data_IF_111833647262
#
_entry.id   IF_111833647262
#
_cell.length_a   1.000
_cell.length_b   1.000
_cell.length_c   1.000
_cell.angle_alpha   90.00
_cell.angle_beta   90.00
_cell.angle_gamma   90.00
#
_symmetry.space_group_name_H-M   'P 1'
#
loop_
_entity.id
_entity.type
_entity.pdbx_description
1 polymer ?
#
# COMPACT_ATOMS: atom_id res chain seq x y z
N UNK A 1 58.17 -28.12 11.28
CA UNK A 1 56.57 -27.26 11.33
C UNK A 1 56.91 -26.24 10.61
N UNK A 2 56.22 -26.36 9.47
CA UNK A 2 56.68 -25.19 8.42
C UNK A 2 56.28 -23.64 8.28
N UNK A 3 56.33 -23.10 9.31
CA UNK A 3 56.18 -21.75 10.23
C UNK A 3 55.80 -20.67 8.90
N UNK A 4 56.60 -20.90 8.16
CA UNK A 4 56.88 -19.90 6.97
C UNK A 4 55.95 -20.44 5.87
N UNK A 5 55.24 -21.05 5.87
CA UNK A 5 54.18 -21.72 4.98
C UNK A 5 52.88 -21.06 5.75
N UNK A 6 52.90 -21.38 6.83
CA UNK A 6 51.82 -20.79 7.44
C UNK A 6 51.37 -19.52 7.80
N UNK A 7 52.83 -18.67 7.91
CA UNK A 7 52.33 -17.52 7.77
C UNK A 7 52.31 -16.42 6.98
N UNK A 8 52.70 -17.19 5.57
CA UNK A 8 52.18 -16.86 3.63
C UNK A 8 50.93 -17.12 4.00
N UNK A 9 50.19 -18.00 4.69
CA UNK A 9 48.81 -18.39 4.50
C UNK A 9 48.13 -17.26 5.35
N UNK A 10 48.29 -17.32 6.50
CA UNK A 10 48.00 -15.83 7.52
C UNK A 10 47.81 -14.77 6.44
N UNK A 11 49.35 -14.40 6.33
CA UNK A 11 48.98 -12.88 5.47
C UNK A 11 48.52 -12.87 4.07
N UNK A 12 48.60 -13.92 3.83
CA UNK A 12 47.63 -13.86 2.07
C UNK A 12 46.11 -13.89 2.86
N UNK A 13 45.61 -14.55 3.87
CA UNK A 13 43.62 -14.33 4.12
C UNK A 13 44.01 -12.84 4.42
N UNK A 14 44.68 -12.51 5.66
CA UNK A 14 44.62 -11.09 5.75
C UNK A 14 44.56 -10.19 4.71
N UNK A 15 45.34 -10.28 4.01
CA UNK A 15 45.24 -9.44 2.59
C UNK A 15 43.59 -9.46 1.89
N UNK A 16 43.24 -10.82 1.67
CA UNK A 16 41.92 -10.72 1.01
C UNK A 16 41.36 -10.19 1.81
N UNK A 17 40.74 -10.48 3.22
CA UNK A 17 39.94 -9.68 3.79
C UNK A 17 39.88 -8.54 3.41
N UNK A 18 41.04 -7.74 4.27
CA UNK A 18 41.09 -6.27 3.56
C UNK A 18 40.63 -5.63 2.26
N UNK A 19 41.20 -6.34 1.18
CA UNK A 19 40.66 -6.05 -0.05
C UNK A 19 38.78 -6.14 -0.07
N UNK A 20 38.47 -7.82 0.42
CA UNK A 20 37.53 -8.28 0.58
C UNK A 20 36.04 -7.13 1.13
N UNK A 21 36.81 -6.57 2.66
CA UNK A 21 35.68 -5.72 3.20
C UNK A 21 34.65 -3.91 2.83
N UNK A 22 35.74 -3.55 1.65
CA UNK A 22 35.26 -2.59 0.69
C UNK A 22 33.66 -2.95 -0.19
N UNK A 23 34.18 -3.93 -0.52
CA UNK A 23 32.93 -4.67 -1.65
C UNK A 23 31.70 -5.22 -0.79
N UNK A 24 32.00 -5.84 0.35
CA UNK A 24 30.73 -6.26 0.80
C UNK A 24 30.39 -4.73 1.33
N UNK A 25 30.97 -4.18 2.26
CA UNK A 25 30.07 -2.95 2.79
C UNK A 25 29.81 -1.97 1.22
N UNK A 26 29.88 -1.80 -0.18
CA UNK A 26 29.51 -1.43 -0.82
C UNK A 26 28.69 -2.02 -1.44
N UNK A 27 28.05 -3.49 -1.24
CA UNK A 27 27.05 -4.33 -1.76
C UNK A 27 25.90 -3.54 -0.78
N UNK A 28 26.19 -3.76 0.87
CA UNK A 28 25.42 -3.46 1.91
C UNK A 28 24.50 -1.95 1.42
N UNK A 29 25.57 -0.96 1.11
CA UNK A 29 24.96 0.58 1.20
C UNK A 29 24.15 0.71 -0.10
N UNK A 30 24.72 -0.02 -1.19
CA UNK A 30 23.71 -0.26 -2.24
C UNK A 30 22.36 -1.21 -2.21
N UNK A 31 22.05 -2.18 -1.26
CA UNK A 31 20.59 -2.93 -1.10
C UNK A 31 20.06 -1.95 -0.69
N UNK A 32 20.67 -1.69 0.65
CA UNK A 32 19.72 -0.48 1.72
C UNK A 32 19.15 0.77 0.92
N UNK A 33 20.32 1.58 -0.06
CA UNK A 33 19.70 2.41 -0.70
C UNK A 33 18.46 2.12 -2.09
N UNK A 34 18.87 0.93 -2.50
CA UNK A 34 17.99 0.04 -3.29
C UNK A 34 16.16 0.06 -2.51
N UNK A 35 16.20 -0.77 -1.29
CA UNK A 35 15.40 -0.90 -0.74
C UNK A 35 14.71 0.72 -0.09
N UNK A 36 15.03 1.71 0.05
CA UNK A 36 14.94 3.01 0.57
C UNK A 36 14.23 3.25 -0.67
N UNK A 37 14.85 3.50 -2.20
CA UNK A 37 14.20 3.91 -3.14
C UNK A 37 12.68 3.23 -3.37
N UNK A 38 12.50 1.99 -3.26
CA UNK A 38 11.59 1.18 -3.42
C UNK A 38 10.31 1.71 -2.45
N UNK A 39 10.74 1.70 -0.89
CA UNK A 39 9.62 2.09 0.17
C UNK A 39 9.59 3.63 -0.17
N UNK A 40 10.21 4.15 -0.58
CA UNK A 40 10.06 5.72 -1.21
C UNK A 40 8.76 5.94 -2.29
N UNK A 41 9.46 4.92 -3.32
CA UNK A 41 8.46 4.66 -4.52
C UNK A 41 7.11 4.72 -4.32
N UNK A 42 7.02 3.23 -3.52
CA UNK A 42 5.92 3.14 -2.46
C UNK A 42 4.72 3.97 -1.76
N UNK A 43 5.31 4.79 -1.39
CA UNK A 43 4.94 5.28 -0.49
C UNK A 43 4.08 6.63 -1.18
N UNK A 44 5.15 6.99 -2.08
CA UNK A 44 4.56 8.38 -3.21
C UNK A 44 3.06 8.32 -3.73
N UNK A 45 3.37 6.56 -4.06
CA UNK A 45 2.07 6.21 -5.19
C UNK A 45 0.75 6.22 -3.86
N UNK A 46 1.06 5.33 -3.08
CA UNK A 46 0.22 5.38 -1.85
C UNK A 46 -0.59 6.64 -1.49
N UNK A 47 0.18 7.88 -1.20
CA UNK A 47 -0.09 9.12 -0.92
C UNK A 47 -0.67 10.26 -2.06
N UNK A 48 -0.35 10.17 -2.92
CA UNK A 48 -1.47 10.36 -4.30
C UNK A 48 -2.48 9.78 -4.10
N UNK A 49 -2.60 8.33 -4.39
CA UNK A 49 -4.15 7.72 -4.44
C UNK A 49 -4.26 8.64 -2.95
N UNK A 50 -4.26 8.45 -1.98
CA UNK A 50 -4.84 8.10 -0.82
C UNK A 50 -5.52 9.80 -0.66
N UNK A 51 -4.78 11.38 -0.93
CA UNK A 51 -5.00 12.20 -2.13
C UNK A 51 -5.94 12.53 -2.63
N UNK A 52 -6.43 11.71 -3.72
CA UNK A 52 -6.79 11.87 -5.00
C UNK A 52 -8.14 11.61 -4.88
N UNK A 53 -8.48 10.31 -3.83
CA UNK A 53 -9.53 10.05 -3.76
C UNK A 53 -10.50 11.00 -2.89
N UNK A 54 -11.75 11.08 -3.48
CA UNK A 54 -13.01 11.96 -3.15
C UNK A 54 -12.51 13.68 -3.75
N UNK A 55 -11.71 13.82 -4.32
CA UNK A 55 -11.06 14.84 -5.15
C UNK A 55 -12.88 14.71 -6.44
N UNK A 56 -12.51 16.07 -7.18
CA UNK A 56 -13.98 16.03 -8.21
C UNK A 56 -12.71 15.79 -9.29
N UNK A 57 -11.99 15.48 -9.71
CA UNK A 57 -11.74 15.18 -11.13
C UNK A 57 -9.83 14.25 -9.87
N UNK A 58 -10.14 12.78 -9.81
CA UNK A 58 -9.35 11.79 -9.21
C UNK A 58 -7.44 11.83 -9.34
N UNK A 59 -7.77 11.79 -10.57
CA UNK A 59 -6.71 11.41 -11.96
C UNK A 59 -5.92 12.61 -11.73
N UNK A 60 -6.64 13.71 -12.65
CA UNK A 60 -5.51 14.98 -12.39
C UNK A 60 -4.86 15.17 -10.99
N UNK A 61 -5.79 15.30 -9.45
CA UNK A 61 -5.43 15.41 -8.57
C UNK A 61 -4.18 14.32 -7.80
N UNK A 62 -4.10 13.34 -8.65
CA UNK A 62 -2.94 12.22 -8.57
C UNK A 62 -1.99 12.57 -9.44
N UNK A 63 -2.01 12.55 -10.39
CA UNK A 63 -0.52 13.25 -11.53
C UNK A 63 -0.38 14.51 -10.59
N UNK A 64 -0.87 15.82 -10.12
CA UNK A 64 -0.53 17.04 -10.27
C UNK A 64 0.30 16.28 -8.45
N UNK A 65 -0.58 15.58 -7.44
CA UNK A 65 0.32 15.54 -6.21
C UNK A 65 1.51 14.90 -6.62
N UNK A 66 1.58 13.84 -7.44
CA UNK A 66 2.97 13.13 -7.83
C UNK A 66 4.00 14.14 -8.09
N UNK A 67 3.82 14.52 -9.07
CA UNK A 67 4.34 15.83 -9.66
C UNK A 67 5.07 16.88 -8.59
N UNK A 68 4.04 16.91 -7.96
CA UNK A 68 4.65 18.14 -7.12
C UNK A 68 5.66 17.56 -5.84
N UNK A 69 5.45 16.43 -5.35
CA UNK A 69 6.02 15.65 -3.98
C UNK A 69 7.47 15.24 -4.95
N UNK A 70 7.40 14.68 -6.48
CA UNK A 70 8.40 14.83 -7.18
C UNK A 70 9.67 15.83 -7.59
N UNK A 71 9.06 16.89 -7.66
CA UNK A 71 9.70 18.24 -7.27
C UNK A 71 10.40 18.86 -6.34
N UNK A 72 9.90 18.27 -5.29
CA UNK A 72 10.23 18.45 -3.64
C UNK A 72 11.47 18.32 -3.17
N UNK A 73 11.54 16.43 -3.78
CA UNK A 73 13.10 16.01 -3.82
C UNK A 73 13.85 16.59 -4.29
N UNK A 74 14.91 17.01 -3.33
CA UNK A 74 16.11 17.46 -3.55
C UNK A 74 16.80 15.97 -4.17
N UNK A 75 17.76 16.72 -5.55
CA UNK A 75 18.52 15.71 -6.16
C UNK A 75 19.58 15.22 -6.08
N UNK A 76 20.10 16.06 -5.00
CA UNK A 76 21.87 16.38 -4.42
C UNK A 76 21.61 15.11 -3.30
N UNK A 77 20.71 14.45 -2.73
CA UNK A 77 20.21 13.80 -1.72
C UNK A 77 19.72 12.47 -2.39
N UNK A 78 18.68 12.45 -3.44
CA UNK A 78 18.00 11.45 -3.76
C UNK A 78 18.12 11.16 -5.33
N UNK A 79 18.56 10.73 -5.95
CA UNK A 79 17.92 9.99 -7.27
C UNK A 79 16.79 10.48 -8.11
N UNK A 80 16.38 11.69 -8.20
CA UNK A 80 14.54 11.60 -8.21
C UNK A 80 14.66 10.71 -10.08
N UNK A 81 13.56 9.75 -9.83
CA UNK A 81 13.18 8.75 -11.11
C UNK A 81 12.43 9.63 -12.22
N UNK A 82 12.34 9.49 -13.25
CA UNK A 82 11.49 9.56 -14.46
C UNK A 82 10.52 8.67 -14.37
N UNK A 83 9.27 9.10 -14.18
CA UNK A 83 7.98 8.40 -13.68
C UNK A 83 6.82 8.13 -15.06
N UNK A 84 6.84 6.92 -15.33
CA UNK A 84 5.76 6.81 -16.21
C UNK A 84 4.36 6.34 -15.49
N UNK A 85 3.45 6.32 -15.85
CA UNK A 85 1.97 6.08 -15.24
C UNK A 85 1.49 5.10 -16.56
N UNK A 86 1.50 3.72 -16.10
CA UNK A 86 0.63 2.54 -16.48
C UNK A 86 -0.92 2.42 -16.54
N UNK A 87 -1.15 2.54 -15.05
CA UNK A 87 -3.28 2.70 -15.11
C UNK A 87 -3.18 3.30 -13.83
N UNK A 88 -4.20 4.05 -13.88
CA UNK A 88 -5.11 4.91 -12.98
C UNK A 88 -6.18 3.86 -12.66
N UNK A 89 -7.24 3.84 -11.48
CA UNK A 89 -8.69 3.79 -11.34
C UNK A 89 -8.40 3.97 -9.96
N UNK A 90 -9.50 5.19 -10.26
CA UNK A 90 -10.03 5.89 -8.69
C UNK A 90 -11.21 5.59 -8.74
N UNK A 91 -12.17 4.86 -8.29
CA UNK A 91 -13.41 4.97 -7.83
C UNK A 91 -13.87 4.84 -6.58
N UNK A 92 -14.91 4.73 -6.17
CA UNK A 92 -15.66 4.65 -5.02
C UNK A 92 -14.74 3.14 -4.04
N UNK A 93 -15.54 2.33 -5.30
CA UNK A 93 -15.23 0.37 -4.23
C UNK A 93 -14.14 -0.05 -4.90
N UNK A 94 -13.13 0.67 -5.83
CA UNK A 94 -11.95 0.25 -6.23
C UNK A 94 -11.05 1.54 -6.53
N UNK A 95 -9.68 1.33 -5.75
CA UNK A 95 -8.43 1.85 -5.97
C UNK A 95 -7.37 1.69 -6.34
N UNK A 96 -6.93 1.80 -7.64
CA UNK A 96 -5.38 1.35 -8.38
C UNK A 96 -4.56 1.76 -8.63
N UNK A 97 -3.33 1.86 -8.89
CA UNK A 97 -2.71 2.53 -9.54
C UNK A 97 -1.15 1.84 -10.01
N UNK A 98 -0.82 1.91 -10.91
CA UNK A 98 0.60 0.62 -11.45
C UNK A 98 1.59 2.32 -12.50
N UNK A 99 2.98 2.33 -11.39
CA UNK A 99 3.16 3.01 -11.92
C UNK A 99 5.19 2.47 -12.07
N UNK A 100 5.69 2.88 -13.38
CA UNK A 100 7.18 3.04 -13.28
C UNK A 100 7.88 3.98 -12.71
N UNK A 101 8.68 3.50 -11.86
CA UNK A 101 9.98 4.54 -11.87
C UNK A 101 11.00 4.40 -12.50
N UNK A 102 11.50 4.63 -13.20
CA UNK A 102 12.79 4.97 -14.50
C UNK A 102 14.37 5.54 -13.62
N UNK A 103 15.07 5.11 -13.02
CA UNK A 103 16.59 5.44 -12.81
C UNK A 103 17.54 5.04 -13.59
N UNK A 104 18.68 5.80 -13.07
CA UNK A 104 19.73 5.36 -13.44
C UNK A 104 20.19 3.81 -13.00
N UNK A 105 19.69 3.21 -12.46
CA UNK A 105 20.08 1.67 -12.66
C UNK A 105 19.08 0.35 -12.86
N UNK A 106 17.77 0.92 -13.48
CA UNK A 106 16.77 0.34 -13.66
C UNK A 106 15.46 0.46 -13.48
N UNK A 107 14.33 -0.10 -13.70
CA UNK A 107 13.38 0.68 -14.19
C UNK A 107 12.36 -0.45 -13.06
N UNK A 108 11.35 0.35 -11.84
CA UNK A 108 11.28 -0.29 -10.67
C UNK A 108 9.08 0.05 -11.06
N UNK A 109 8.76 -0.65 -11.18
CA UNK A 109 7.39 -0.82 -11.13
C UNK A 109 6.07 -1.03 -9.61
N UNK A 110 5.83 0.08 -9.49
CA UNK A 110 4.79 0.01 -8.16
C UNK A 110 3.56 0.13 -8.49
N UNK A 111 3.03 -1.65 -7.85
CA UNK A 111 1.04 -1.44 -8.08
C UNK A 111 0.70 -1.15 -6.72
N UNK A 112 -0.48 -0.93 -6.52
CA UNK A 112 -0.71 -0.72 -5.51
C UNK A 112 -2.40 -0.18 -5.64
N UNK A 113 -3.09 -1.28 -4.91
CA UNK A 113 -4.34 -1.79 -4.69
C UNK A 113 -5.20 -1.68 -3.53
N UNK A 114 -6.37 -0.61 -3.42
CA UNK A 114 -7.37 -1.37 -2.61
C UNK A 114 -9.09 -1.14 -3.44
N UNK A 115 -9.48 -2.57 -3.03
CA UNK A 115 -10.95 -2.96 -4.04
C UNK A 115 -11.46 -3.85 -3.09
N UNK A 116 -12.40 -3.36 -3.31
CA UNK A 116 -14.15 -4.54 -2.18
C UNK A 116 -14.91 -4.77 -3.23
N UNK A 117 -15.11 -6.09 -3.01
CA UNK A 117 -15.84 -7.40 -3.31
C UNK A 117 -16.93 -7.89 -2.34
N UNK A 118 -18.01 -7.24 -2.74
CA UNK A 118 -19.57 -7.62 -2.09
C UNK A 118 -19.50 -9.82 -2.16
N UNK A 119 -19.53 -10.24 -1.64
CA UNK A 119 -19.98 -11.45 -1.93
C UNK A 119 -21.40 -11.97 -1.58
N UNK A 120 -21.55 -11.70 -0.50
CA UNK A 120 -23.28 -11.99 -0.04
C UNK A 120 -23.93 -10.63 0.60
N UNK A 121 -24.77 -10.67 0.57
CA UNK A 121 -25.19 -9.69 1.53
C UNK A 121 -26.99 -10.07 1.78
N UNK A 122 -27.55 -10.27 3.14
CA UNK A 122 -28.36 -10.33 3.66
C UNK A 122 -28.84 -8.72 4.73
N UNK A 123 -30.88 -8.22 4.75
CA UNK A 123 -31.09 -7.77 5.47
C UNK A 123 -32.11 -7.96 5.85
N UNK A 124 -32.31 -7.86 7.58
CA UNK A 124 -33.47 -7.97 8.63
C UNK A 124 -33.76 -6.99 9.23
N UNK A 125 -34.91 -6.78 8.99
CA UNK A 125 -35.66 -6.13 10.46
C UNK A 125 -35.82 -6.18 11.56
N UNK A 126 -35.45 -5.88 12.44
CA UNK A 126 -35.46 -5.84 14.19
C UNK A 126 -36.93 -4.95 14.71
N UNK A 127 -38.19 -5.52 14.60
CA UNK A 127 -39.00 -4.79 15.20
C UNK A 127 -38.80 -4.36 16.93
N UNK A 128 -37.95 -4.90 17.51
CA UNK A 128 -37.72 -4.03 18.91
C UNK A 128 -37.03 -2.99 18.86
N UNK A 129 -36.47 -2.87 17.78
CA UNK A 129 -34.91 -1.38 17.83
C UNK A 129 -35.57 -0.49 16.66
N UNK A 130 -36.58 -0.86 15.56
CA UNK A 130 -37.28 -0.38 14.76
C UNK A 130 -36.03 -0.07 13.94
N UNK A 131 -34.94 -0.97 13.29
CA UNK A 131 -33.68 -0.79 12.91
C UNK A 131 -33.53 -2.09 11.98
N UNK A 132 -33.38 -1.63 10.15
CA UNK A 132 -32.82 -2.52 9.44
C UNK A 132 -31.43 -3.38 9.57
N UNK A 133 -31.31 -4.54 10.40
CA UNK A 133 -29.83 -5.01 10.38
C UNK A 133 -29.37 -5.27 8.89
N UNK A 134 -28.31 -4.83 8.24
CA UNK A 134 -27.69 -5.16 7.20
C UNK A 134 -26.06 -6.32 7.72
N UNK A 135 -26.19 -7.54 7.15
CA UNK A 135 -25.22 -8.31 6.83
C UNK A 135 -24.33 -8.47 6.10
N UNK A 136 -23.29 -7.72 5.56
CA UNK A 136 -22.81 -7.90 4.58
C UNK A 136 -21.26 -8.52 4.63
N UNK A 137 -21.04 -9.74 3.81
CA UNK A 137 -19.58 -10.43 3.96
C UNK A 137 -19.15 -10.09 2.10
N UNK A 138 -17.71 -9.43 2.74
CA UNK A 138 -17.26 -8.94 1.35
C UNK A 138 -15.59 -9.36 1.48
N UNK A 139 -14.86 -9.50 0.41
CA UNK A 139 -13.65 -9.59 0.65
C UNK A 139 -12.51 -8.16 0.40
N UNK A 140 -11.62 -7.74 0.71
CA UNK A 140 -10.97 -6.71 0.55
C UNK A 140 -9.61 -7.02 -0.55
N UNK A 141 -9.48 -6.87 -1.17
CA UNK A 141 -8.31 -7.33 -2.02
C UNK A 141 -7.23 -6.05 -1.96
N UNK A 142 -5.71 -6.05 -1.78
CA UNK A 142 -4.98 -5.63 -1.75
C UNK A 142 -4.14 -6.28 -2.28
N UNK A 143 -2.96 -5.11 -2.48
CA UNK A 143 -1.37 -5.81 -3.17
C UNK A 143 -0.66 -6.68 -2.44
N UNK A 144 -0.76 -6.16 -0.62
CA UNK A 144 -0.14 -6.76 0.34
C UNK A 144 -1.25 -6.71 1.69
N UNK A 145 -1.21 -8.04 2.48
CA UNK A 145 -1.53 -8.28 3.36
C UNK A 145 -1.50 -6.78 4.56
N UNK A 146 -3.20 -5.91 4.61
CA UNK A 146 -2.97 -4.66 5.44
C UNK A 146 -4.14 -5.02 6.36
N UNK A 147 -3.94 -3.87 7.89
CA UNK A 147 -4.85 -4.23 8.46
C UNK A 147 -6.10 -2.98 7.53
N UNK A 148 -7.43 -3.59 8.35
CA UNK A 148 -8.45 -2.93 7.51
C UNK A 148 -9.74 -2.74 8.96
N UNK A 149 -10.09 -1.05 8.51
CA UNK A 149 -10.66 -0.37 9.58
C UNK A 149 -12.22 -0.20 8.98
N UNK A 150 -13.13 -0.16 9.50
CA UNK A 150 -14.86 -0.09 9.14
C UNK A 150 -15.43 0.71 10.14
N UNK A 151 -15.77 1.91 8.99
CA UNK A 151 -16.46 3.21 9.20
C UNK A 151 -18.08 3.44 8.43
N UNK A 152 -19.15 3.21 9.24
CA UNK A 152 -20.39 3.50 8.63
C UNK A 152 -20.56 5.30 8.41
N UNK A 153 -21.11 5.55 7.46
CA UNK A 153 -21.37 7.23 7.25
C UNK A 153 -22.97 7.46 7.45
N UNK A 154 -23.65 5.95 7.59
CA UNK A 154 -25.06 6.12 8.09
C UNK A 154 -25.64 5.02 9.04
N UNK A 155 -26.03 5.23 10.53
CA UNK A 155 -26.15 4.09 11.17
C UNK A 155 -25.45 3.69 11.77
N UNK A 156 -25.17 2.43 12.43
CA UNK A 156 -24.27 1.71 13.60
C UNK A 156 -23.46 0.97 13.18
N UNK A 157 -22.37 0.99 13.80
CA UNK A 157 -21.15 -0.47 13.15
C UNK A 157 -21.88 -1.63 14.36
N UNK A 158 -22.77 -2.58 13.91
CA UNK A 158 -22.77 -3.52 15.24
C UNK A 158 -21.85 -4.68 15.42
N UNK A 159 -21.39 -5.15 14.62
CA UNK A 159 -20.38 -6.22 14.46
C UNK A 159 -19.70 -5.93 13.19
N UNK A 160 -17.78 -7.03 13.54
CA UNK A 160 -17.05 -6.90 12.15
C UNK A 160 -16.63 -8.20 13.04
N UNK A 161 -16.33 -9.30 11.94
CA UNK A 161 -15.95 -10.65 12.45
C UNK A 161 -14.80 -10.41 10.67
N UNK A 162 -13.73 -10.76 11.01
CA UNK A 162 -12.55 -11.23 10.06
C UNK A 162 -12.22 -12.63 10.00
N UNK A 163 -12.17 -13.24 8.66
CA UNK A 163 -11.48 -14.51 8.51
C UNK A 163 -10.56 -14.49 7.91
N UNK A 164 -9.85 -15.28 7.21
CA UNK A 164 -8.56 -15.66 6.27
C UNK A 164 -8.93 -14.89 5.27
N UNK A 165 -8.05 -14.57 4.50
CA UNK A 165 -7.68 -14.11 2.90
C UNK A 165 -8.55 -12.79 3.03
N UNK A 166 -8.38 -11.86 3.82
CA UNK A 166 -9.27 -10.23 4.10
C UNK A 166 -10.60 -10.35 3.74
N UNK A 167 -11.40 -11.41 4.03
CA UNK A 167 -12.61 -12.01 3.96
C UNK A 167 -13.11 -11.33 5.62
N UNK A 168 -14.03 -10.20 5.17
CA UNK A 168 -14.76 -9.73 6.78
C UNK A 168 -16.39 -9.67 6.42
N UNK A 169 -16.89 -10.23 7.23
CA UNK A 169 -18.68 -10.22 7.67
C UNK A 169 -18.40 -9.05 8.59
N UNK A 170 -19.88 -7.98 8.00
CA UNK A 170 -20.02 -6.86 8.47
C UNK A 170 -21.46 -6.63 9.14
N UNK A 171 -22.16 -6.57 10.67
CA UNK A 171 -23.46 -5.73 10.34
C UNK A 171 -23.50 -4.70 10.79
N UNK A 172 -24.40 -4.22 10.18
CA UNK A 172 -24.95 -2.38 10.40
C UNK A 172 -25.74 -2.52 10.68
N UNK A 173 -26.22 -1.67 11.73
CA UNK A 173 -27.62 -1.29 11.82
C UNK A 173 -28.04 0.26 11.48
N UNK A 174 -29.18 -0.32 10.36
CA UNK A 174 -29.75 1.12 10.03
C UNK A 174 -31.22 1.86 9.98
N UNK A 175 -31.52 3.14 10.22
CA UNK A 175 -32.44 3.04 10.08
C UNK A 175 -33.24 2.90 8.97
N UNK A 176 -35.11 2.43 8.90
CA UNK A 176 -35.86 2.13 7.75
C UNK A 176 -35.62 3.25 6.57
N UNK A 177 -35.48 3.21 5.68
CA UNK A 177 -35.20 3.80 4.04
C UNK A 177 -34.37 4.24 4.00
N UNK A 178 -33.19 4.43 4.67
CA UNK A 178 -31.90 4.70 4.43
C UNK A 178 -30.96 3.97 3.85
N UNK A 179 -29.81 4.08 3.25
CA UNK A 179 -28.80 3.35 2.41
C UNK A 179 -27.63 3.29 3.14
N UNK A 180 -27.31 1.77 3.73
CA UNK A 180 -26.20 1.85 4.15
C UNK A 180 -25.18 2.28 3.44
N UNK A 181 -24.33 2.85 3.96
CA UNK A 181 -22.70 3.63 3.77
C UNK A 181 -21.37 3.22 4.32
N UNK A 182 -20.92 1.85 3.44
CA UNK A 182 -19.41 1.65 4.30
C UNK A 182 -18.25 2.66 3.89
N UNK A 183 -17.77 2.76 4.83
CA UNK A 183 -16.40 2.91 3.99
C UNK A 183 -15.26 2.16 4.97
N UNK A 184 -14.70 1.79 3.91
CA UNK A 184 -13.24 0.79 4.14
C UNK A 184 -12.05 1.28 4.48
N UNK A 185 -11.48 1.45 5.31
CA UNK A 185 -10.00 2.46 5.10
C UNK A 185 -8.81 0.95 5.74
N UNK A 186 -7.83 1.13 4.88
CA UNK A 186 -6.58 0.31 5.39
C UNK A 186 -5.98 1.49 6.41
N UNK A 187 -4.58 0.68 6.87
CA UNK A 187 -3.76 1.00 7.38
C UNK A 187 -2.65 1.89 6.53
N UNK A 188 -2.80 2.19 5.83
CA UNK A 188 -1.77 2.74 4.45
C UNK A 188 -2.62 4.40 4.57
N UNK A 189 -4.03 4.20 5.05
CA UNK A 189 -4.80 5.34 4.70
C UNK A 189 -5.75 5.81 3.75
N UNK A 190 -6.01 4.49 2.59
CA UNK A 190 -6.31 4.21 1.61
C UNK A 190 -7.63 3.89 1.90
N UNK A 191 -9.06 4.68 1.07
CA UNK A 191 -10.33 4.83 1.46
C UNK A 191 -11.10 4.20 0.39
N UNK A 192 -11.82 3.37 0.48
CA UNK A 192 -12.79 2.97 -0.40
C UNK A 192 -14.14 3.01 -0.12
N UNK A 193 -15.48 3.15 -0.38
CA UNK A 193 -16.95 3.05 -0.01
C UNK A 193 -17.60 2.12 -0.73
N UNK A 194 -18.16 1.52 -0.33
CA UNK A 194 -19.38 0.61 -0.17
C UNK A 194 -20.91 1.39 0.07
N UNK A 195 -21.92 1.12 -1.14
CA UNK A 195 -23.13 0.94 -0.59
C UNK A 195 -24.08 -0.17 -0.64
N UNK A 196 -24.36 -0.27 -0.01
CA UNK A 196 -25.30 -1.57 0.98
C UNK A 196 -26.78 -1.42 1.03
#
# INVERSE_FOLDING_TARGET
MNYTLVAYIISLTLALAILAQPQVMIITLREESLEKARVLDYWLVVNALAYAYGKPSPESAFMSFLEDELQALDPRIVDVPNTTIESIIIKQEHVEATIAFTRSWGIHRVNVLLSVNVLERSSSYDPKRNIVIIKARFQVLSDKPVLIAFKTLEGELLNVKQYADQIYEVGIGISPNLWAKLLVMDSRGLKVMIEL
#
